data_IF_830514068065
#
_entry.id   IF_830514068065
#
_cell.length_a   1.000
_cell.length_b   1.000
_cell.length_c   1.000
_cell.angle_alpha   90.00
_cell.angle_beta   90.00
_cell.angle_gamma   90.00
#
_symmetry.space_group_name_H-M   'P 1'
#
loop_
_entity.id
_entity.type
_entity.pdbx_description
1 polymer ?
#
# COMPACT_ATOMS: atom_id res chain seq x y z
N UNK A 1 -32.78 -35.07 -11.31
CA UNK A 1 -31.81 -34.45 -11.70
C UNK A 1 -32.06 -33.06 -11.25
N UNK A 2 -31.47 -32.23 -10.17
CA UNK A 2 -32.11 -31.24 -9.83
C UNK A 2 -31.11 -30.17 -10.86
N UNK A 3 -31.40 -29.09 -11.27
CA UNK A 3 -30.17 -28.27 -11.62
C UNK A 3 -30.04 -27.46 -11.16
N UNK A 4 -28.79 -27.36 -10.14
CA UNK A 4 -28.11 -26.20 -9.66
C UNK A 4 -28.10 -24.95 -10.35
N UNK A 5 -29.21 -23.73 -10.03
CA UNK A 5 -28.89 -22.51 -10.30
C UNK A 5 -28.26 -21.87 -9.72
N UNK A 6 -26.55 -21.78 -10.87
CA UNK A 6 -25.73 -20.60 -10.52
C UNK A 6 -26.60 -19.36 -10.83
N UNK A 7 -26.92 -18.67 -9.22
CA UNK A 7 -26.63 -17.51 -8.77
C UNK A 7 -25.55 -17.03 -9.54
N UNK A 8 -26.17 -16.15 -10.73
CA UNK A 8 -24.95 -15.24 -11.33
C UNK A 8 -24.52 -14.27 -10.17
N UNK A 9 -23.21 -14.49 -9.58
CA UNK A 9 -22.65 -14.08 -8.62
C UNK A 9 -22.68 -12.36 -8.97
N UNK A 10 -23.27 -11.23 -8.36
CA UNK A 10 -23.52 -9.89 -8.30
C UNK A 10 -22.33 -9.25 -8.50
N UNK A 11 -21.68 -9.20 -10.13
CA UNK A 11 -20.63 -8.36 -9.94
C UNK A 11 -19.48 -7.94 -8.16
N UNK A 12 -18.95 -9.41 -8.06
CA UNK A 12 -17.89 -9.08 -7.41
C UNK A 12 -16.70 -7.79 -7.84
N UNK A 13 -16.63 -6.67 -7.11
CA UNK A 13 -16.21 -5.51 -7.38
C UNK A 13 -14.92 -6.13 -6.33
N UNK A 14 -13.91 -6.32 -6.82
CA UNK A 14 -12.69 -6.27 -6.03
C UNK A 14 -11.89 -5.24 -5.67
N UNK A 15 -11.35 -5.58 -4.04
CA UNK A 15 -11.67 -4.40 -3.30
C UNK A 15 -10.10 -4.76 -2.73
N UNK A 16 -9.52 -3.33 -1.93
CA UNK A 16 -7.96 -3.29 -1.49
C UNK A 16 -8.12 -4.54 -0.82
N UNK A 17 -6.70 -4.96 -0.93
CA UNK A 17 -6.80 -5.88 0.70
C UNK A 17 -5.33 -5.57 1.68
N UNK A 18 -5.40 -6.33 2.81
CA UNK A 18 -4.67 -5.75 4.20
C UNK A 18 -4.54 -6.85 4.37
N UNK A 19 -2.98 -7.32 4.41
CA UNK A 19 -2.18 -8.10 5.54
C UNK A 19 -0.97 -7.98 6.45
N UNK A 20 -1.46 -8.65 7.28
CA UNK A 20 -0.07 -9.05 8.28
C UNK A 20 1.36 -9.11 8.03
N UNK A 21 2.27 -8.37 8.30
CA UNK A 21 3.65 -8.69 7.77
C UNK A 21 4.36 -10.37 8.76
N UNK A 22 3.42 -10.59 9.39
CA UNK A 22 3.72 -11.96 10.30
C UNK A 22 3.29 -12.84 9.19
N UNK A 23 2.61 -12.73 8.23
CA UNK A 23 2.39 -13.82 7.32
C UNK A 23 3.00 -13.68 6.29
N UNK A 24 4.15 -12.49 6.36
CA UNK A 24 5.13 -12.61 5.05
C UNK A 24 6.17 -13.24 5.35
N UNK A 25 7.13 -13.81 4.35
CA UNK A 25 8.84 -13.84 4.67
C UNK A 25 9.06 -12.85 5.30
N UNK A 26 9.89 -13.18 6.01
CA UNK A 26 10.91 -11.98 6.58
C UNK A 26 11.69 -11.35 5.41
N UNK A 27 11.90 -12.20 4.73
CA UNK A 27 13.10 -11.85 3.74
C UNK A 27 12.74 -11.38 2.35
N UNK A 28 11.31 -11.02 2.60
CA UNK A 28 10.55 -10.11 1.80
C UNK A 28 10.13 -8.99 1.88
N UNK A 29 10.07 -8.96 3.63
CA UNK A 29 10.44 -7.46 4.21
C UNK A 29 11.13 -6.83 3.98
N UNK A 30 12.72 -7.32 4.00
CA UNK A 30 13.80 -6.96 3.66
C UNK A 30 13.37 -6.44 2.42
N UNK A 31 13.55 -6.73 1.76
CA UNK A 31 13.94 -6.59 0.46
C UNK A 31 12.22 -5.73 -0.26
N UNK A 32 10.87 -5.58 0.42
CA UNK A 32 10.30 -4.75 0.29
C UNK A 32 10.69 -3.19 0.76
N UNK A 33 11.33 -2.99 2.21
CA UNK A 33 12.24 -1.99 2.40
C UNK A 33 13.40 -1.58 1.39
N UNK A 34 14.29 -2.37 1.04
CA UNK A 34 15.34 -2.24 0.89
C UNK A 34 15.18 -1.49 -1.13
N UNK A 35 14.16 -1.85 -1.58
CA UNK A 35 13.67 -1.73 -2.85
C UNK A 35 11.86 -0.96 -3.48
N UNK A 36 11.77 -0.78 -2.17
CA UNK A 36 10.71 0.05 -2.27
C UNK A 36 10.92 1.71 -2.10
N UNK A 37 9.84 2.18 -2.53
CA UNK A 37 9.97 3.92 -2.58
C UNK A 37 9.46 4.58 -0.99
N UNK A 38 10.57 4.44 -0.58
CA UNK A 38 10.68 5.46 0.95
C UNK A 38 10.00 6.50 0.83
N UNK A 39 8.88 6.76 1.73
CA UNK A 39 8.13 8.27 1.73
C UNK A 39 8.48 8.35 3.18
N UNK A 40 9.19 7.91 3.76
CA UNK A 40 9.65 8.45 5.51
C UNK A 40 9.88 9.43 5.26
N UNK A 41 9.23 10.17 6.56
CA UNK A 41 9.34 11.97 6.49
C UNK A 41 10.84 12.54 6.41
N UNK A 42 11.73 11.45 6.58
CA UNK A 42 13.45 11.96 6.92
C UNK A 42 13.91 11.85 5.21
N UNK A 43 13.23 11.59 4.22
CA UNK A 43 13.67 11.76 2.88
C UNK A 43 13.16 12.68 2.05
N UNK A 44 11.49 12.92 2.86
CA UNK A 44 11.10 14.03 2.10
C UNK A 44 11.61 15.47 2.86
N UNK A 45 11.96 15.50 4.09
CA UNK A 45 12.57 16.81 5.24
C UNK A 45 13.93 17.05 4.22
N UNK A 46 14.75 15.93 4.26
CA UNK A 46 16.18 16.37 3.17
C UNK A 46 15.80 16.72 1.53
N UNK A 47 15.18 16.25 0.85
CA UNK A 47 14.56 16.46 -0.50
C UNK A 47 14.24 18.16 -0.32
N UNK A 48 12.94 17.81 0.33
CA UNK A 48 12.16 20.28 0.71
C UNK A 48 12.71 20.92 1.73
N UNK A 49 14.23 20.27 2.17
CA UNK A 49 14.94 21.47 2.60
C UNK A 49 15.94 21.65 1.23
N UNK A 50 16.84 20.81 0.77
CA UNK A 50 17.36 21.01 -0.28
C UNK A 50 16.46 22.35 -1.58
N UNK A 51 15.35 22.50 -1.71
CA UNK A 51 14.62 23.12 -2.79
C UNK A 51 14.52 24.18 -1.54
N UNK A 52 14.05 24.66 -0.44
CA UNK A 52 13.67 25.49 0.82
C UNK A 52 15.38 26.30 0.21
N UNK A 53 16.28 25.71 0.55
CA UNK A 53 17.88 26.41 0.14
C UNK A 53 17.82 27.14 -1.28
N UNK A 54 17.23 26.48 -2.29
CA UNK A 54 17.76 26.97 -3.44
C UNK A 54 16.41 27.84 -3.91
N UNK A 55 15.24 27.99 -2.94
CA UNK A 55 14.43 29.37 -3.29
C UNK A 55 15.11 30.64 -2.11
N UNK A 56 15.78 30.23 -1.65
CA UNK A 56 17.09 31.16 -0.81
C UNK A 56 16.17 31.40 0.63
N UNK A 57 15.57 30.68 1.22
CA UNK A 57 15.08 30.58 2.42
C UNK A 57 16.72 29.99 3.38
N UNK A 58 17.41 30.84 4.14
CA UNK A 58 18.47 30.57 4.83
C UNK A 58 18.41 30.50 6.12
N UNK A 59 17.39 30.82 6.73
CA UNK A 59 17.40 30.26 8.18
C UNK A 59 16.82 28.58 8.70
N UNK A 60 17.30 28.66 9.51
CA UNK A 60 17.32 27.14 9.82
C UNK A 60 15.92 26.70 10.61
N UNK A 61 15.64 27.79 11.39
CA UNK A 61 14.29 27.56 11.92
C UNK A 61 13.07 27.85 10.97
N UNK A 62 13.15 28.82 9.87
CA UNK A 62 12.05 28.91 8.79
C UNK A 62 11.97 28.05 8.22
N UNK A 63 12.90 27.18 7.39
CA UNK A 63 12.90 25.71 7.24
C UNK A 63 11.89 24.82 7.75
N UNK A 64 12.77 24.89 8.71
CA UNK A 64 12.29 23.62 9.52
C UNK A 64 10.42 23.91 9.86
N UNK A 65 10.17 25.34 10.09
CA UNK A 65 8.57 25.42 10.64
C UNK A 65 7.94 25.36 9.23
N UNK A 66 8.48 25.59 8.18
CA UNK A 66 7.77 25.19 6.90
C UNK A 66 7.35 23.80 6.72
N UNK A 67 8.74 23.09 6.64
CA UNK A 67 8.66 21.51 6.66
C UNK A 67 7.76 20.93 7.63
N UNK A 68 7.68 21.31 8.90
CA UNK A 68 6.62 20.55 9.86
C UNK A 68 5.42 21.20 9.78
N UNK A 69 5.25 22.35 9.11
CA UNK A 69 3.88 22.30 9.27
C UNK A 69 3.26 21.50 7.65
N UNK A 70 3.58 21.61 6.93
CA UNK A 70 3.70 20.57 5.40
C UNK A 70 3.36 19.15 5.83
N UNK A 71 4.15 18.72 6.70
CA UNK A 71 4.58 16.91 7.48
C UNK A 71 3.45 16.82 8.77
N UNK A 72 2.68 17.74 8.87
CA UNK A 72 1.64 17.60 10.13
C UNK A 72 1.14 16.03 10.69
N UNK A 73 0.82 15.57 9.37
CA UNK A 73 -0.33 14.51 9.17
C UNK A 73 1.15 13.41 8.38
N UNK A 74 2.21 13.42 8.04
CA UNK A 74 2.80 12.55 7.46
C UNK A 74 3.06 11.27 8.34
N UNK A 75 2.57 10.20 7.93
CA UNK A 75 3.07 8.71 8.64
C UNK A 75 4.51 8.62 8.43
N UNK A 76 5.04 8.56 9.54
CA UNK A 76 7.11 8.17 9.23
C UNK A 76 7.21 7.51 8.39
N UNK A 77 6.71 6.39 8.14
CA UNK A 77 7.07 5.18 8.47
C UNK A 77 6.12 4.03 7.41
N UNK A 78 6.60 4.87 5.78
CA UNK A 78 5.46 4.46 4.94
C UNK A 78 6.79 3.78 3.79
N UNK A 79 6.07 2.94 2.77
CA UNK A 79 6.82 2.71 2.01
C UNK A 79 5.93 2.64 0.50
N UNK A 80 6.04 2.67 -0.30
CA UNK A 80 5.26 2.14 -1.72
C UNK A 80 6.40 1.08 -1.99
N UNK A 81 5.58 -0.05 -2.38
CA UNK A 81 6.10 -1.17 -2.89
C UNK A 81 5.27 -2.01 -4.25
N UNK A 82 5.80 -2.61 -4.65
CA UNK A 82 5.63 -3.58 -6.29
C UNK A 82 5.29 -2.14 -7.25
N UNK A 83 4.48 -2.22 -8.36
CA UNK A 83 4.13 -1.41 -9.42
C UNK A 83 3.76 0.26 -8.88
N UNK A 84 4.58 0.73 -8.97
CA UNK A 84 4.42 2.23 -8.83
C UNK A 84 5.24 3.36 -10.14
N UNK A 85 4.71 4.27 -10.86
CA UNK A 85 4.90 4.67 -11.21
C UNK A 85 5.09 6.65 -11.59
N UNK A 86 5.44 6.80 -11.74
CA UNK A 86 5.84 8.86 -10.93
C UNK A 86 5.03 9.49 -12.48
N UNK A 87 3.87 9.97 -12.36
CA UNK A 87 3.56 10.52 -13.09
C UNK A 87 3.21 12.14 -12.82
N UNK A 88 3.47 13.18 -13.28
CA UNK A 88 3.74 14.74 -13.34
C UNK A 88 3.62 14.94 -11.51
N UNK A 89 4.98 14.32 -11.07
CA UNK A 89 5.20 14.63 -9.78
C UNK A 89 4.41 14.01 -8.95
N UNK A 90 3.60 12.74 -8.81
CA UNK A 90 3.02 11.89 -8.20
C UNK A 90 2.72 10.17 -8.70
N UNK A 91 2.77 9.54 -7.32
CA UNK A 91 2.91 8.24 -8.36
C UNK A 91 1.88 7.48 -8.04
N UNK A 92 1.45 6.83 -8.97
CA UNK A 92 0.68 6.16 -9.61
C UNK A 92 0.72 4.89 -10.01
N UNK A 93 -0.69 3.44 -9.62
CA UNK A 93 -0.49 2.22 -10.11
C UNK A 93 -0.07 2.12 -11.18
N UNK A 94 0.93 1.06 -11.93
CA UNK A 94 1.70 0.70 -12.95
C UNK A 94 0.66 -0.88 -12.82
N UNK A 95 -0.35 -0.51 -13.66
CA UNK A 95 -1.12 -2.04 -13.99
C UNK A 95 -0.24 -3.07 -14.81
N UNK A 96 0.99 -2.67 -15.65
CA UNK A 96 1.27 -3.28 -16.42
C UNK A 96 3.03 -4.04 -16.20
N UNK A 97 3.14 -3.22 -14.80
CA UNK A 97 4.48 -4.08 -13.65
C UNK A 97 4.90 -5.16 -13.45
N UNK A 98 5.99 -5.58 -13.78
CA UNK A 98 6.43 -6.61 -13.76
C UNK A 98 6.34 -7.88 -12.16
N UNK A 99 5.84 -7.17 -10.98
CA UNK A 99 5.48 -8.00 -10.00
C UNK A 99 3.49 -7.91 -9.89
N UNK A 100 3.08 -7.42 -10.61
CA UNK A 100 1.56 -7.52 -10.89
C UNK A 100 1.08 -7.13 -9.68
N UNK A 101 1.48 -6.58 -8.90
CA UNK A 101 0.76 -5.56 -7.39
C UNK A 101 1.46 -4.25 -7.41
N UNK A 102 0.45 -3.35 -6.66
CA UNK A 102 1.33 -2.27 -5.89
C UNK A 102 0.43 -1.96 -4.72
N UNK A 103 1.52 -2.25 -3.95
CA UNK A 103 0.91 -1.81 -2.46
C UNK A 103 1.41 -0.49 -1.93
N UNK A 104 0.71 0.04 -0.13
CA UNK A 104 1.88 0.72 0.79
C UNK A 104 2.30 0.02 2.05
N UNK A 105 3.20 -0.64 2.41
CA UNK A 105 3.55 -0.72 3.68
C UNK A 105 3.79 0.06 4.38
N UNK A 106 3.06 0.37 5.99
CA UNK A 106 3.68 0.96 6.87
C UNK A 106 4.79 -0.35 8.03
N UNK A 107 5.22 0.40 8.42
CA UNK A 107 6.63 -0.22 9.27
C UNK A 107 5.42 0.30 10.75
N UNK A 108 4.98 1.38 11.50
CA UNK A 108 4.71 1.15 12.50
C UNK A 108 3.20 0.38 13.13
N UNK A 109 2.43 0.03 11.79
CA UNK A 109 1.12 -0.63 12.01
C UNK A 109 1.44 -1.99 11.33
N UNK A 110 2.73 -2.35 11.17
CA UNK A 110 3.23 -3.66 11.08
C UNK A 110 2.21 -4.44 9.71
N UNK A 111 1.62 -3.73 8.37
CA UNK A 111 0.89 -4.15 7.78
C UNK A 111 0.75 -3.53 6.38
N UNK A 112 0.96 -4.59 5.19
CA UNK A 112 0.46 -4.19 3.85
C UNK A 112 -0.85 -3.62 3.36
N UNK A 113 -0.71 -2.56 3.16
CA UNK A 113 -2.16 -2.35 2.07
C UNK A 113 -1.71 -2.79 0.76
N UNK A 114 -2.64 -3.33 0.10
CA UNK A 114 -2.54 -3.37 -1.37
C UNK A 114 -3.76 -3.03 -2.55
N UNK A 115 -3.34 -2.03 -2.78
CA UNK A 115 -4.19 -1.19 -3.76
C UNK A 115 -4.75 -1.88 -5.18
N UNK A 116 -3.71 -2.37 -5.58
CA UNK A 116 -4.31 -3.26 -6.35
C UNK A 116 -3.09 -4.74 -6.72
N UNK A 117 -3.74 -5.56 -7.28
CA UNK A 117 -2.90 -6.77 -7.45
C UNK A 117 -3.98 -7.84 -8.77
N UNK A 118 -2.92 -8.27 -9.46
CA UNK A 118 -3.57 -9.25 -10.34
C UNK A 118 -3.60 -11.05 -9.90
N UNK A 119 -3.13 -10.89 -8.42
CA UNK A 119 -3.48 -11.69 -7.51
C UNK A 119 -4.63 -11.50 -7.26
N UNK A 120 -5.28 -12.45 -6.74
CA UNK A 120 -6.35 -12.06 -5.78
C UNK A 120 -7.04 -13.48 -4.57
N UNK A 121 -7.40 -13.62 -3.70
CA UNK A 121 -7.59 -13.90 -2.64
C UNK A 121 -9.15 -14.49 -2.84
N UNK A 122 -9.82 -15.20 -2.83
CA UNK A 122 -11.10 -15.89 -2.68
C UNK A 122 -11.25 -16.45 -1.26
N UNK A 123 -12.39 -15.39 -0.83
CA UNK A 123 -12.94 -15.82 0.15
C UNK A 123 -12.39 -15.39 1.56
N UNK A 124 -12.32 -14.06 2.00
CA UNK A 124 -12.24 -13.29 2.82
C UNK A 124 -13.29 -12.60 4.00
N UNK A 125 -13.24 -12.69 4.76
CA UNK A 125 -14.24 -12.54 6.30
C UNK A 125 -14.92 -10.97 6.42
N UNK A 126 -13.87 -9.77 6.74
CA UNK A 126 -13.85 -8.64 7.21
C UNK A 126 -13.17 -7.49 6.27
N UNK A 127 -13.84 -6.27 6.47
CA UNK A 127 -13.10 -5.27 5.85
C UNK A 127 -12.13 -4.40 7.48
N UNK A 128 -10.80 -4.15 7.41
CA UNK A 128 -10.14 -3.78 8.63
C UNK A 128 -10.10 -2.22 8.14
N UNK A 129 -10.37 -1.08 9.30
CA UNK A 129 -11.29 0.24 8.67
C UNK A 129 -9.87 1.12 8.89
N UNK A 130 -8.89 0.58 8.33
CA UNK A 130 -7.58 1.29 7.80
C UNK A 130 -6.79 1.09 6.16
N UNK A 131 -6.80 2.03 5.43
CA UNK A 131 -6.48 2.58 4.18
C UNK A 131 -7.53 2.56 3.28
N UNK A 132 -8.83 2.98 2.99
CA UNK A 132 -9.54 3.47 1.75
C UNK A 132 -9.08 3.27 0.65
N UNK A 133 -9.37 2.71 -0.33
CA UNK A 133 -9.57 3.42 -2.00
C UNK A 133 -9.03 4.62 -2.31
N UNK A 134 -7.63 4.42 -3.25
CA UNK A 134 -7.10 5.76 -3.84
C UNK A 134 -7.74 7.02 -3.94
N UNK A 135 -9.08 7.21 -4.06
CA UNK A 135 -9.89 7.92 -3.80
C UNK A 135 -11.00 7.78 -2.85
N UNK A 136 -10.87 7.34 -1.73
CA UNK A 136 -11.24 8.17 -0.34
C UNK A 136 -12.29 7.16 -0.44
N UNK A 137 -13.07 6.12 -1.26
CA UNK A 137 -14.58 5.93 -1.68
C UNK A 137 -15.47 4.58 -1.15
N UNK A 138 -14.13 3.49 -0.82
CA UNK A 138 -14.53 2.31 -0.18
C UNK A 138 -13.46 2.17 1.00
N UNK A 139 -14.20 0.65 1.81
CA UNK A 139 -13.72 -0.67 2.62
C UNK A 139 -12.55 -1.27 1.85
N UNK A 140 -11.55 -1.50 2.53
CA UNK A 140 -10.27 -2.67 3.07
C UNK A 140 -10.34 -3.63 3.01
N UNK A 141 -10.63 -4.40 2.33
CA UNK A 141 -10.43 -6.06 3.05
C UNK A 141 -9.41 -6.89 3.67
N UNK A 142 -9.84 -7.65 4.63
CA UNK A 142 -9.00 -8.26 5.57
C UNK A 142 -8.24 -9.87 4.76
N UNK A 143 -6.89 -10.15 4.54
CA UNK A 143 -6.16 -11.15 3.63
C UNK A 143 -5.91 -12.60 5.04
N UNK A 144 -6.21 -12.10 6.32
CA UNK A 144 -5.90 -13.19 6.94
C UNK A 144 -6.72 -14.08 7.81
N UNK A 145 -7.95 -13.83 7.11
CA UNK A 145 -9.26 -14.72 7.67
C UNK A 145 -9.82 -15.04 6.26
N UNK A 146 -10.88 -16.48 6.55
CA UNK A 146 -11.50 -17.01 5.33
C UNK A 146 -12.91 -16.52 5.49
N UNK A 147 -13.72 -16.21 4.69
CA UNK A 147 -14.85 -15.82 4.36
C UNK A 147 -15.53 -15.80 2.87
N UNK A 148 -16.39 -14.42 2.74
CA UNK A 148 -17.08 -14.82 1.47
C UNK A 148 -16.61 -13.28 0.20
N UNK A 149 -15.93 -12.44 0.70
CA UNK A 149 -15.66 -11.63 0.21
C UNK A 149 -14.03 -11.86 -0.65
N UNK A 150 -13.96 -10.97 -1.66
CA UNK A 150 -12.58 -11.41 -3.10
C UNK A 150 -12.09 -9.69 -2.34
N UNK A 151 -10.74 -10.14 -2.47
CA UNK A 151 -9.72 -8.64 -2.08
C UNK A 151 -8.57 -9.14 -3.05
N UNK A 152 -8.01 -7.92 -3.05
CA UNK A 152 -6.16 -7.76 -3.97
C UNK A 152 -5.62 -8.45 -2.60
N UNK A 153 -4.36 -9.39 -3.26
CA UNK A 153 -3.71 -9.89 -2.17
C UNK A 153 -2.33 -10.01 -2.82
N UNK A 154 -0.87 -10.26 -1.95
CA UNK A 154 0.47 -10.46 -2.67
C UNK A 154 0.67 -11.53 -3.16
N UNK A 155 1.34 -11.71 -4.31
CA UNK A 155 1.83 -12.79 -4.65
C UNK A 155 2.08 -14.13 -3.87
N UNK A 156 1.47 -15.13 -4.44
CA UNK A 156 1.30 -16.50 -3.03
C UNK A 156 2.86 -16.44 -2.60
N UNK A 157 4.08 -16.43 -3.50
CA UNK A 157 5.49 -16.82 -3.06
C UNK A 157 5.93 -16.00 -1.75
N UNK A 158 5.38 -14.89 -1.68
CA UNK A 158 5.56 -13.74 -0.65
C UNK A 158 5.18 -14.43 0.95
N UNK A 159 4.08 -14.96 1.01
CA UNK A 159 3.56 -15.80 2.06
C UNK A 159 4.61 -16.73 2.84
N UNK A 160 4.34 -16.95 3.93
CA UNK A 160 5.33 -18.10 4.87
C UNK A 160 4.44 -19.46 4.53
N UNK A 161 5.03 -20.13 3.57
CA UNK A 161 4.87 -21.45 3.29
C UNK A 161 3.69 -21.62 1.99
N UNK A 162 3.80 -20.59 1.40
CA UNK A 162 3.16 -20.67 -0.08
C UNK A 162 1.57 -20.95 0.02
N UNK A 163 0.93 -20.43 -0.27
CA UNK A 163 -0.36 -20.32 -0.52
C UNK A 163 -1.38 -21.41 -1.10
#
# INVERSE_FOLDING_TARGET
MKRNIIKTAKSLTKKVGVTSIHNIDGEVIEDLIQNGIDLTFMEYYNERFEELLKQGHTDFDDIDNIISEETQDFDTDTWLIGDWTLVDGKYSINKDGPEGFAGTYNRDSCNICVEYSQYVILNCHYTSPCYVMADGSGPCGDLDTDGDIMAYCLPPDMFNGGL
#
